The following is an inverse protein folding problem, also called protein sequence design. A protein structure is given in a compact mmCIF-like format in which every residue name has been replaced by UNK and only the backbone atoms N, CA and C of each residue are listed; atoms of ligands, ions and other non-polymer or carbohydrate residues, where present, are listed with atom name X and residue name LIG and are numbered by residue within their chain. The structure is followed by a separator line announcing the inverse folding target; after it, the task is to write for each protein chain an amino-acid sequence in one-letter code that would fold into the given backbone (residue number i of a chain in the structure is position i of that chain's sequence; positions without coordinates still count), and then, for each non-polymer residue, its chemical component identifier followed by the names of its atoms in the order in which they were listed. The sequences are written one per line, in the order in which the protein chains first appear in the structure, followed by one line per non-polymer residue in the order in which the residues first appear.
data_IF_868043531469
#
_entry.id   IF_868043531469
#
_cell.length_a   1.000
_cell.length_b   1.000
_cell.length_c   1.000
_cell.angle_alpha   90.00
_cell.angle_beta   90.00
_cell.angle_gamma   90.00
#
_symmetry.space_group_name_H-M   'P 1'
#
loop_
_entity.id
_entity.type
_entity.pdbx_description
1 polymer ?
#
# COMPACT_ATOMS: atom_id res chain seq x y z
N UNK A 1 -11.62 0.99 -5.27
CA UNK A 1 -11.53 -0.64 -6.22
C UNK A 1 -10.27 -0.35 -6.98
N UNK A 2 -9.74 0.71 -7.60
CA UNK A 2 -8.49 0.63 -8.88
C UNK A 2 -7.31 1.34 -7.82
N UNK A 3 -7.49 1.68 -6.44
CA UNK A 3 -6.78 1.95 -5.62
C UNK A 3 -5.86 0.83 -4.85
N UNK A 4 -6.50 -0.52 -5.01
CA UNK A 4 -6.27 -1.64 -4.60
C UNK A 4 -5.03 -2.84 -5.59
N UNK A 5 -5.54 -2.37 -7.29
CA UNK A 5 -4.80 -3.30 -7.85
C UNK A 5 -3.28 -2.79 -8.79
N UNK A 6 -3.25 -1.30 -8.34
CA UNK A 6 -2.11 -0.52 -8.80
C UNK A 6 -0.99 0.03 -7.94
N UNK A 7 -1.18 0.04 -7.00
CA UNK A 7 0.16 -0.05 -6.11
C UNK A 7 0.40 -0.43 -4.85
N UNK A 8 1.07 -1.51 -4.53
CA UNK A 8 1.30 -2.37 -3.37
C UNK A 8 1.72 -1.17 -1.90
N UNK A 9 1.92 0.04 -2.45
CA UNK A 9 1.85 1.31 -1.21
C UNK A 9 0.29 1.70 -0.24
N UNK A 10 -0.78 1.05 -0.56
CA UNK A 10 -1.86 1.10 0.04
C UNK A 10 -1.69 0.36 1.50
N UNK A 11 -2.14 0.92 2.26
CA UNK A 11 -2.04 -0.28 4.00
C UNK A 11 -1.98 -1.18 3.56
N UNK A 12 -3.73 -1.47 3.28
CA UNK A 12 -3.79 -3.11 3.54
C UNK A 12 -2.83 -4.29 2.64
N UNK A 13 -2.39 -3.54 1.44
CA UNK A 13 -1.26 -4.27 0.38
C UNK A 13 -0.06 -4.57 1.49
N UNK A 14 0.76 -3.80 1.89
CA UNK A 14 1.87 -3.09 2.48
C UNK A 14 1.69 -4.37 3.71
N UNK A 15 0.98 -4.16 4.38
CA UNK A 15 0.51 -4.97 5.75
C UNK A 15 0.55 -6.43 5.59
N UNK A 16 -0.07 -7.04 4.32
CA UNK A 16 -0.30 -7.95 3.68
C UNK A 16 1.40 -8.96 3.41
N UNK A 17 1.93 -7.96 2.82
CA UNK A 17 3.48 -8.00 2.39
C UNK A 17 4.27 -8.30 3.86
N UNK A 18 4.34 -7.72 5.06
CA UNK A 18 4.80 -7.39 6.74
C UNK A 18 4.26 -8.66 7.03
N UNK A 19 3.29 -9.08 6.65
CA UNK A 19 2.83 -10.46 7.29
C UNK A 19 3.71 -11.60 6.75
N UNK A 20 3.72 -11.86 5.59
CA UNK A 20 4.46 -12.50 4.54
C UNK A 20 5.99 -12.61 4.89
N UNK A 21 6.30 -11.38 4.77
CA UNK A 21 7.85 -11.54 5.46
C UNK A 21 7.72 -12.25 6.39
N UNK A 22 7.21 -11.51 7.79
CA UNK A 22 7.32 -11.68 8.96
C UNK A 22 7.43 -13.35 9.23
N UNK A 23 6.36 -14.16 8.59
CA UNK A 23 6.52 -15.48 8.53
C UNK A 23 7.39 -16.02 7.87
N UNK A 24 8.32 -15.56 6.97
CA UNK A 24 9.78 -16.00 6.71
C UNK A 24 9.61 -16.21 5.23
N UNK A 25 8.57 -15.25 4.63
CA UNK A 25 8.29 -15.97 3.24
C UNK A 25 8.23 -14.54 2.61
N UNK A 26 8.88 -14.97 1.62
CA UNK A 26 9.46 -13.72 0.31
C UNK A 26 8.14 -13.15 -0.79
N UNK A 27 8.41 -12.08 -1.17
CA UNK A 27 7.15 -11.71 -1.74
C UNK A 27 7.76 -11.00 -2.99
N UNK A 28 7.60 -11.16 -4.46
CA UNK A 28 8.16 -10.09 -5.07
C UNK A 28 6.88 -9.45 -5.83
N UNK A 29 7.28 -8.27 -5.69
CA UNK A 29 7.02 -6.96 -6.02
C UNK A 29 6.08 -6.90 -7.50
N UNK A 30 6.94 -7.31 -8.41
CA UNK A 30 5.87 -7.62 -9.87
C UNK A 30 5.26 -8.71 -9.70
N UNK A 31 5.43 -9.78 -9.11
CA UNK A 31 4.28 -10.99 -8.65
C UNK A 31 3.24 -10.01 -8.18
N UNK A 32 2.95 -9.70 -7.38
CA UNK A 32 2.23 -9.38 -6.31
C UNK A 32 1.75 -8.02 -7.32
N UNK A 33 2.02 -6.61 -7.84
CA UNK A 33 1.69 -5.80 -8.48
C UNK A 33 0.96 -6.62 -9.69
N UNK A 34 1.28 -7.38 -10.32
CA UNK A 34 0.69 -8.25 -11.58
C UNK A 34 -0.78 -8.81 -11.24
N UNK A 35 -0.78 -9.74 -10.09
CA UNK A 35 -1.60 -10.71 -9.44
C UNK A 35 -2.76 -9.43 -9.02
N UNK A 36 -2.75 -8.41 -8.52
CA UNK A 36 -3.11 -7.11 -8.33
C UNK A 36 -3.90 -6.24 -8.74
N UNK A 37 -3.46 -6.23 -9.83
CA UNK A 37 -3.82 -5.83 -11.22
C UNK A 37 -4.58 -5.99 -11.62
N UNK A 38 -4.56 -7.88 -11.94
CA UNK A 38 -5.65 -8.72 -12.75
C UNK A 38 -6.96 -8.52 -12.02
N UNK A 39 -6.62 -9.09 -10.32
CA UNK A 39 -7.53 -9.27 -9.60
C UNK A 39 -8.74 -7.77 -9.28
N UNK A 40 -7.70 -7.01 -9.11
CA UNK A 40 -8.63 -5.51 -9.27
C UNK A 40 -9.38 -5.07 -10.07
N UNK A 41 -8.48 -4.99 -11.74
CA UNK A 41 -9.18 -4.92 -12.80
C UNK A 41 -10.23 -5.86 -13.71
N UNK A 42 -10.17 -7.24 -12.94
CA UNK A 42 -11.16 -7.73 -12.89
C UNK A 42 -12.82 -7.37 -12.45
N UNK A 43 -12.05 -7.07 -10.87
CA UNK A 43 -13.41 -6.21 -9.92
C UNK A 43 -14.07 -4.96 -10.38
N UNK A 44 -13.67 -4.23 -11.29
CA UNK A 44 -13.73 -2.96 -11.83
C UNK A 44 -14.60 -3.69 -12.54
N UNK A 45 -14.84 -4.46 -13.54
CA UNK A 45 -15.51 -4.61 -14.98
C UNK A 45 -16.60 -5.23 -14.33
N UNK A 46 -16.38 -6.81 -13.09
CA UNK A 46 -17.67 -7.37 -12.26
C UNK A 46 -18.94 -5.96 -11.57
N UNK A 47 -17.73 -5.07 -11.33
CA UNK A 47 -18.65 -4.26 -10.26
C UNK A 47 -19.20 -2.61 -11.87
N UNK A 48 -18.96 -2.76 -12.78
CA UNK A 48 -18.78 -1.89 -13.34
C UNK A 48 -20.81 -2.28 -14.54
N UNK A 49 -20.13 -3.76 -14.51
CA UNK A 49 -21.40 -4.46 -15.34
C UNK A 49 -22.31 -4.45 -14.29
N UNK A 50 -22.02 -4.36 -13.09
CA UNK A 50 -23.49 -4.92 -12.09
C UNK A 50 -24.05 -3.80 -11.87
N UNK A 51 -23.18 -2.97 -11.49
CA UNK A 51 -23.57 -1.02 -11.64
C UNK A 51 -24.38 -0.74 -12.70
N UNK A 52 -24.26 -0.82 -13.99
CA UNK A 52 -25.15 -0.87 -15.45
C UNK A 52 -26.31 -1.48 -15.25
N UNK A 53 -26.19 -3.26 -15.24
CA UNK A 53 -27.20 -3.71 -15.05
C UNK A 53 -28.40 -3.90 -13.92
N UNK A 54 -27.86 -3.71 -12.54
CA UNK A 54 -28.41 -3.72 -11.63
C UNK A 54 -28.77 -2.23 -10.91
N UNK A 55 -27.83 -1.53 -10.45
CA UNK A 55 -27.59 -0.10 -9.81
C UNK A 55 -28.67 0.58 -10.85
N UNK A 56 -28.48 0.89 -11.89
CA UNK A 56 -28.53 1.94 -12.90
C UNK A 56 -28.62 3.21 -12.45
N UNK A 57 -27.45 3.41 -12.14
CA UNK A 57 -27.12 5.29 -11.52
C UNK A 57 -27.79 6.05 -12.64
N UNK A 58 -28.62 6.94 -12.07
CA UNK A 58 -28.60 8.60 -13.03
C UNK A 58 -27.34 9.29 -13.20
N UNK A 59 -26.73 8.90 -14.41
CA UNK A 59 -25.25 9.47 -14.65
C UNK A 59 -25.76 10.93 -15.34
N UNK A 60 -27.17 11.19 -15.89
CA UNK A 60 -27.06 12.50 -16.27
C UNK A 60 -26.64 13.57 -16.22
N UNK A 61 -26.59 14.18 -14.49
CA UNK A 61 -26.48 14.84 -13.74
C UNK A 61 -25.19 15.34 -13.40
N UNK A 62 -24.30 13.95 -14.01
CA UNK A 62 -22.90 13.79 -14.15
C UNK A 62 -22.27 14.38 -15.64
N UNK A 63 -23.35 14.44 -16.15
CA UNK A 63 -22.46 14.34 -17.85
C UNK A 63 -22.28 15.52 -18.37
N UNK A 64 -22.54 16.89 -17.27
CA UNK A 64 -22.62 18.29 -17.66
C UNK A 64 -21.84 18.98 -16.55
N UNK A 65 -21.01 18.11 -15.93
CA UNK A 65 -20.26 19.00 -14.94
C UNK A 65 -18.52 18.51 -14.78
N UNK A 66 -18.54 18.04 -15.67
CA UNK A 66 -16.76 17.68 -15.33
C UNK A 66 -16.18 18.18 -16.39
N UNK A 67 -15.83 19.87 -16.96
CA UNK A 67 -14.60 20.32 -17.96
C UNK A 67 -13.74 20.03 -16.82
N UNK A 68 -12.81 18.65 -17.64
CA UNK A 68 -11.67 18.78 -17.06
C UNK A 68 -10.58 20.15 -17.25
N UNK A 69 -10.50 20.60 -16.27
CA UNK A 69 -9.60 22.06 -16.55
C UNK A 69 -8.10 21.50 -17.42
N UNK A 70 -8.53 22.10 -18.44
CA UNK A 70 -7.31 21.58 -19.11
C UNK A 70 -6.10 22.20 -18.27
N UNK A 71 -5.39 20.63 -18.29
CA UNK A 71 -3.98 20.76 -17.44
C UNK A 71 -3.26 22.54 -17.16
N UNK A 72 -3.35 22.77 -16.09
CA UNK A 72 -2.18 23.94 -15.76
C UNK A 72 -0.80 22.70 -16.01
N UNK A 73 0.23 23.45 -16.92
CA UNK A 73 1.68 22.84 -16.80
C UNK A 73 1.97 22.44 -15.64
N UNK A 74 2.42 21.09 -15.33
CA UNK A 74 3.43 20.53 -14.03
C UNK A 74 4.38 21.63 -13.64
N UNK A 75 3.95 21.92 -12.53
CA UNK A 75 5.28 22.96 -11.55
C UNK A 75 6.74 22.36 -11.52
N UNK A 76 7.59 22.70 -11.23
CA UNK A 76 9.28 22.09 -11.52
C UNK A 76 8.86 21.32 -9.84
N UNK A 77 8.63 21.88 -8.91
CA UNK A 77 8.02 20.62 -7.99
C UNK A 77 7.53 19.71 -8.25
N UNK A 78 6.27 19.17 -8.65
CA UNK A 78 5.32 18.79 -9.62
C UNK A 78 5.86 17.51 -10.45
N UNK A 79 7.16 17.65 -11.33
CA UNK A 79 7.72 17.23 -11.97
C UNK A 79 9.21 16.64 -11.15
N UNK A 80 9.55 16.86 -10.26
CA UNK A 80 10.21 16.64 -9.39
C UNK A 80 10.10 15.42 -8.18
N UNK A 81 8.61 15.83 -7.88
CA UNK A 81 8.16 15.16 -6.81
C UNK A 81 7.54 13.49 -7.61
N UNK A 82 7.52 13.78 -9.17
CA UNK A 82 6.98 12.29 -10.49
C UNK A 82 7.94 11.73 -10.41
N UNK A 83 9.32 12.34 -10.34
CA UNK A 83 10.62 12.00 -10.67
C UNK A 83 11.11 10.99 -9.82
N UNK A 84 11.25 11.52 -8.26
CA UNK A 84 11.04 10.54 -7.30
C UNK A 84 10.23 9.34 -6.73
N UNK A 85 9.18 9.23 -7.12
CA UNK A 85 8.16 8.49 -7.43
C UNK A 85 8.50 7.11 -8.34
N UNK A 86 8.79 8.04 -9.48
CA UNK A 86 9.52 7.38 -10.62
C UNK A 86 10.94 6.34 -10.11
N UNK A 87 11.48 6.90 -9.78
CA UNK A 87 12.93 6.65 -8.91
C UNK A 87 12.55 5.26 -7.87
N UNK A 88 11.50 5.58 -7.23
CA UNK A 88 10.83 4.53 -5.97
C UNK A 88 10.53 3.38 -6.87
N UNK A 89 9.72 3.66 -7.62
CA UNK A 89 8.95 2.51 -8.55
C UNK A 89 9.90 1.33 -9.02
N UNK A 90 10.99 2.19 -9.24
CA UNK A 90 12.09 1.95 -10.34
C UNK A 90 13.23 0.66 -9.76
N UNK A 91 12.88 1.35 -8.06
CA UNK A 91 14.04 0.64 -7.72
C UNK A 91 13.51 -0.61 -6.83
N UNK A 92 12.46 -0.71 -6.92
CA UNK A 92 11.27 -2.12 -6.13
C UNK A 92 11.36 -2.88 -7.72
N UNK A 93 11.22 -2.38 -8.93
CA UNK A 93 11.25 -2.94 -9.69
C UNK A 93 12.78 -3.79 -10.14
N UNK A 94 13.94 -3.03 -10.05
CA UNK A 94 15.01 -3.59 -9.74
C UNK A 94 15.34 -4.94 -8.52
N UNK A 95 15.04 -4.40 -7.28
CA UNK A 95 15.00 -5.45 -6.28
C UNK A 95 14.21 -6.34 -6.67
N UNK A 96 13.27 -6.37 -7.59
CA UNK A 96 12.53 -8.00 -8.17
C UNK A 96 12.99 -8.49 -9.10
N UNK A 97 13.64 -7.65 -10.07
CA UNK A 97 14.11 -8.46 -11.70
C UNK A 97 15.87 -8.77 -11.19
N UNK A 98 16.52 -7.94 -10.11
CA UNK A 98 18.07 -7.95 -10.17
C UNK A 98 18.32 -8.99 -9.08
N UNK A 99 16.87 -9.65 -8.29
CA UNK A 99 17.67 -10.46 -6.74
C UNK A 99 18.97 -11.61 -7.16
N UNK A 100 19.34 -11.92 -8.56
CA UNK A 100 20.83 -12.51 -8.43
C UNK A 100 21.90 -11.41 -8.52
N UNK A 101 21.67 -10.02 -8.45
CA UNK A 101 22.59 -9.44 -8.51
C UNK A 101 23.15 -8.65 -7.22
N UNK A 102 24.18 -8.27 -7.35
CA UNK A 102 25.02 -7.67 -5.56
C UNK A 102 23.89 -6.80 -5.43
N UNK A 103 23.64 -5.64 -6.33
CA UNK A 103 22.76 -4.68 -6.24
C UNK A 103 20.82 -5.17 -5.39
N UNK A 104 21.18 -6.02 -6.37
CA UNK A 104 19.68 -6.78 -6.09
C UNK A 104 19.26 -7.36 -4.72
N UNK A 105 20.21 -8.01 -4.35
CA UNK A 105 20.68 -8.76 -3.11
C UNK A 105 20.52 -7.62 -2.10
N UNK A 106 21.47 -6.98 -2.25
CA UNK A 106 21.98 -5.59 -1.33
C UNK A 106 20.20 -5.15 -0.96
N UNK A 107 19.28 -4.61 -2.02
CA UNK A 107 17.82 -4.04 -2.05
C UNK A 107 17.01 -4.95 -1.17
N UNK A 108 17.16 -6.43 -1.50
CA UNK A 108 16.21 -7.76 -0.63
C UNK A 108 16.94 -7.65 0.79
N UNK A 109 18.00 -7.55 1.10
CA UNK A 109 18.32 -7.36 2.72
C UNK A 109 17.99 -5.68 3.56
N UNK A 110 17.79 -5.09 2.71
CA UNK A 110 17.32 -3.61 2.73
C UNK A 110 15.15 -3.74 3.29
N UNK A 111 14.89 -4.54 2.30
CA UNK A 111 13.30 -4.87 2.11
C UNK A 111 12.77 -3.54 1.86
N UNK A 112 11.42 -3.97 1.84
CA UNK A 112 10.59 -2.96 1.18
C UNK A 112 10.43 -1.40 2.29
N UNK A 113 10.46 -2.26 3.43
CA UNK A 113 10.54 -0.99 4.52
C UNK A 113 11.68 0.17 4.56
N UNK A 114 12.60 -0.67 4.53
CA UNK A 114 13.90 0.12 4.42
C UNK A 114 14.52 0.58 2.99
N UNK A 115 14.19 0.56 1.88
CA UNK A 115 14.10 0.90 0.62
C UNK A 115 12.85 2.46 0.97
N UNK A 116 12.11 2.10 1.67
CA UNK A 116 10.71 3.64 1.72
C UNK A 116 11.96 4.56 2.61
N UNK A 117 12.15 3.80 3.94
CA UNK A 117 12.92 4.73 5.12
C UNK A 117 14.32 5.81 3.88
N UNK A 118 14.69 5.12 2.78
CA UNK A 118 16.12 5.70 2.49
C UNK A 118 15.28 6.90 1.28
N UNK A 119 14.12 6.42 0.93
CA UNK A 119 13.85 7.33 -0.09
C UNK A 119 13.31 8.78 0.74
N UNK A 120 12.73 8.35 1.85
CA UNK A 120 12.16 9.63 3.31
C UNK A 120 13.31 10.59 3.79
N UNK A 121 14.43 9.91 3.77
CA UNK A 121 15.88 10.40 4.22
C UNK A 121 16.23 11.21 3.47
N UNK A 122 16.26 10.65 1.77
CA UNK A 122 16.71 11.27 0.69
C UNK A 122 15.94 12.74 0.69
N UNK A 123 14.36 12.59 0.59
CA UNK A 123 13.47 13.82 0.67
C UNK A 123 13.50 14.93 1.67
N UNK A 124 13.66 14.02 2.72
CA UNK A 124 13.97 14.80 3.90
C UNK A 124 15.25 15.81 4.21
N UNK A 125 16.33 15.67 3.30
CA UNK A 125 17.42 16.16 2.62
C UNK A 125 17.76 17.24 1.85
N UNK A 126 16.71 17.15 0.71
CA UNK A 126 16.53 17.59 0.02
C UNK A 126 16.09 18.94 -0.08
N UNK A 127 16.52 20.17 -0.08
CA UNK A 127 15.63 21.40 -0.32
C UNK A 127 15.57 22.21 -1.30
N UNK A 128 14.83 23.17 -1.35
CA UNK A 128 14.23 24.00 -2.42
C UNK A 128 15.18 25.57 -2.95
N UNK A 129 15.53 25.77 -3.79
CA UNK A 129 16.29 26.95 -3.99
C UNK A 129 16.42 27.80 -3.15
N UNK A 130 14.85 28.12 -3.11
CA UNK A 130 14.51 29.36 -1.50
C UNK A 130 14.94 28.74 -0.45
N UNK A 131 15.58 27.51 -0.14
CA UNK A 131 15.98 27.32 1.41
C UNK A 131 15.35 26.82 2.07
N UNK A 132 13.92 26.46 1.91
CA UNK A 132 12.58 25.68 2.35
C UNK A 132 12.84 23.68 2.06
N UNK A 133 12.53 23.42 2.68
CA UNK A 133 12.34 21.70 2.63
C UNK A 133 12.06 21.63 1.35
N UNK A 134 12.54 20.28 1.06
CA UNK A 134 11.32 19.87 -0.41
C UNK A 134 9.91 19.09 0.02
N UNK A 135 9.88 18.83 1.19
CA UNK A 135 9.13 18.35 1.12
C UNK A 135 9.01 18.50 3.18
N UNK A 136 7.68 18.82 3.63
CA UNK A 136 7.17 18.98 5.03
C UNK A 136 6.59 17.53 5.34
N UNK A 137 8.21 17.06 6.07
CA UNK A 137 7.84 15.57 6.57
C UNK A 137 7.37 16.15 8.15
N UNK A 138 7.14 16.71 8.39
CA UNK A 138 6.39 17.29 9.50
C UNK A 138 5.02 17.31 9.56
N UNK A 139 4.33 18.27 8.57
CA UNK A 139 3.27 18.16 8.49
C UNK A 139 2.74 17.02 7.76
N UNK A 140 3.33 16.22 6.83
CA UNK A 140 3.04 14.91 6.34
C UNK A 140 3.02 13.87 7.52
N UNK A 141 3.64 13.91 8.08
CA UNK A 141 3.20 13.14 8.97
C UNK A 141 2.15 13.40 10.35
N UNK A 142 1.92 14.80 10.44
CA UNK A 142 0.96 14.68 11.38
C UNK A 142 -0.56 14.59 10.35
N UNK A 143 -0.69 15.26 9.19
CA UNK A 143 -1.55 15.09 8.32
C UNK A 143 -2.14 14.44 7.22
N UNK A 144 -0.84 13.66 6.60
CA UNK A 144 -0.77 12.35 5.60
C UNK A 144 -0.93 11.14 5.99
N UNK A 145 -0.61 10.95 7.51
CA UNK A 145 -0.50 9.54 7.88
C UNK A 145 -2.24 8.93 8.66
N UNK A 146 -2.87 8.10 7.99
CA UNK A 146 -3.91 8.17 8.56
C UNK A 146 -3.73 7.34 10.18
N UNK A 147 -3.12 8.30 11.13
CA UNK A 147 -3.28 7.62 12.44
C UNK A 147 -3.92 6.33 12.97
N UNK A 148 -5.20 6.40 12.90
CA UNK A 148 -6.29 5.71 13.40
C UNK A 148 -6.16 4.10 12.56
N UNK A 149 -5.79 4.23 11.78
CA UNK A 149 -5.64 2.92 10.73
C UNK A 149 -4.15 3.04 11.63
N UNK A 150 -2.93 3.41 11.66
CA UNK A 150 -1.93 2.64 12.22
C UNK A 150 -1.97 2.13 13.51
N UNK A 151 -2.74 2.97 14.25
CA UNK A 151 -3.01 2.29 15.46
C UNK A 151 -3.58 1.00 15.18
N UNK A 152 -4.63 0.95 14.93
CA UNK A 152 -5.47 -0.23 14.65
C UNK A 152 -4.85 -1.63 14.00
N UNK A 153 -3.81 -1.18 13.41
CA UNK A 153 -2.40 -2.10 12.84
C UNK A 153 -1.78 -2.28 13.99
N UNK A 154 -1.00 -1.29 15.03
CA UNK A 154 0.13 -1.54 15.71
C UNK A 154 -0.47 -2.47 16.93
N UNK A 155 -2.14 -2.33 17.16
CA UNK A 155 -2.68 -3.74 18.37
C UNK A 155 -2.69 -4.55 18.11
N UNK A 156 -3.12 -4.86 16.73
CA UNK A 156 -4.33 -5.58 15.95
C UNK A 156 -3.22 -6.65 15.36
N UNK A 157 -2.17 -6.47 14.91
CA UNK A 157 -0.91 -7.14 14.70
C UNK A 157 -0.63 -8.04 15.58
N UNK A 158 0.36 -7.57 16.63
CA UNK A 158 0.57 -8.37 18.03
C UNK A 158 -0.39 -9.57 18.60
N UNK A 159 -1.70 -8.79 18.54
CA UNK A 159 -3.05 -9.75 19.11
C UNK A 159 -3.56 -10.88 17.85
N UNK A 160 -3.27 -10.56 16.91
CA UNK A 160 -3.52 -11.07 15.93
C UNK A 160 -2.58 -12.50 15.68
N UNK A 161 -1.01 -12.24 15.92
CA UNK A 161 0.08 -13.12 16.29
C UNK A 161 -0.25 -13.70 17.60
N UNK A 162 -0.83 -13.28 18.92
CA UNK A 162 -0.85 -13.72 20.38
C UNK A 162 -1.93 -14.81 19.64
N UNK A 163 -2.83 -14.84 19.10
CA UNK A 163 -4.33 -15.00 19.20
C UNK A 163 -3.69 -16.62 18.68
N UNK A 164 -2.59 -16.58 17.15
CA UNK A 164 -2.61 -17.76 16.54
C UNK A 164 -1.40 -18.66 17.12
N UNK A 165 -0.37 -17.96 18.33
CA UNK A 165 0.32 -18.79 18.74
C UNK A 165 -0.04 -19.81 19.48
N UNK A 166 0.69 -21.30 19.24
CA UNK A 166 -0.13 -22.11 19.85
C UNK A 166 0.76 -21.97 21.08
N UNK A 167 1.58 -22.14 21.99
CA UNK A 167 2.49 -21.70 23.05
C UNK A 167 1.75 -21.20 23.96
N UNK A 168 0.91 -20.18 23.74
CA UNK A 168 -0.27 -19.35 24.49
C UNK A 168 -1.80 -20.52 24.88
N UNK A 169 -2.17 -20.77 24.07
CA UNK A 169 -2.94 -21.62 23.95
C UNK A 169 -4.66 -21.39 24.28
N UNK A 170 -4.27 -20.09 23.11
CA UNK A 170 -5.47 -18.73 23.11
C UNK A 170 -6.66 -19.45 21.84
N UNK A 171 -6.42 -19.80 21.16
CA UNK A 171 -6.77 -20.94 20.39
C UNK A 171 -7.99 -22.25 20.47
N UNK A 172 -7.49 -22.86 20.98
CA UNK A 172 -7.92 -24.17 21.59
C UNK A 172 -9.09 -23.51 22.85
N UNK A 173 -8.56 -22.30 23.51
CA UNK A 173 -9.85 -21.88 24.70
C UNK A 173 -10.70 -21.39 24.25
N UNK A 174 -10.79 -20.48 23.31
CA UNK A 174 -11.63 -19.89 22.27
C UNK A 174 -12.35 -20.56 20.97
N UNK A 175 -11.87 -21.95 20.93
CA UNK A 175 -12.79 -22.57 20.18
C UNK A 175 -13.79 -23.70 20.88
N UNK A 176 -12.69 -23.97 22.39
CA UNK A 176 -14.02 -24.87 23.51
C UNK A 176 -15.50 -23.55 23.85
N UNK A 177 -15.12 -22.72 24.33
CA UNK A 177 -15.85 -21.42 24.65
C UNK A 177 -17.14 -21.71 22.87
N UNK A 178 -16.22 -21.12 22.06
CA UNK A 178 -17.10 -21.08 20.91
C UNK A 178 -18.12 -22.67 20.67
N UNK A 179 -17.71 -23.22 20.72
CA UNK A 179 -18.21 -24.94 20.37
C UNK A 179 -19.74 -25.01 21.91
N UNK A 180 -19.31 -24.63 22.97
CA UNK A 180 -19.77 -24.48 24.20
C UNK A 180 -21.64 -23.81 23.69
N UNK A 181 -21.08 -22.48 23.17
CA UNK A 181 -22.25 -21.71 22.81
C UNK A 181 -22.64 -22.02 21.48
N UNK A 182 -22.21 -22.48 20.80
CA UNK A 182 -22.75 -22.94 19.48
C UNK A 182 -23.23 -24.33 18.68
N UNK A 183 -22.86 -25.53 19.88
CA UNK A 183 -23.07 -26.59 19.65
C UNK A 183 -24.22 -27.02 20.56
N UNK A 184 -25.31 -26.18 21.18
CA UNK A 184 -26.11 -26.72 21.81
C UNK A 184 -27.53 -25.93 21.08
#
# INVERSE_FOLDING_TARGET
LMGFSLFNFRVPGSILIGYIEAAGGTVSFIGYSLTAFVVGFGAVIVYTIFGKLVVRPDVERIKGGYEFAAGKNMTRYQKQLLALTFALILTFMVQSLLTKTVVGQFLTKLGTSGIVLVFLIIIGFIRRKDGSFFADLLDGTKNGVPWPVFYLLTIGMPLSFALSDEALGIQPMLSGVFSSILGS
#
